data_IF_659080825980
#
_entry.id   IF_659080825980
#
_cell.length_a   1.000
_cell.length_b   1.000
_cell.length_c   1.000
_cell.angle_alpha   90.00
_cell.angle_beta   90.00
_cell.angle_gamma   90.00
#
_symmetry.space_group_name_H-M   'P 1'
#
loop_
_entity.id
_entity.type
_entity.pdbx_description
1 polymer ?
#
# COMPACT_ATOMS: atom_id res chain seq x y z
N UNK A 1 2.03 9.26 -8.20
CA UNK A 1 2.33 7.67 -8.38
C UNK A 1 3.50 7.33 -8.97
N UNK A 2 3.83 7.50 -9.83
CA UNK A 2 5.25 6.71 -10.37
C UNK A 2 6.47 7.53 -9.92
N UNK A 3 6.47 9.14 -9.75
CA UNK A 3 7.51 9.85 -9.60
C UNK A 3 7.59 9.32 -7.58
N UNK A 4 6.80 8.84 -7.11
CA UNK A 4 7.17 8.71 -5.53
C UNK A 4 7.42 7.29 -5.60
N UNK A 5 7.11 5.67 -6.79
CA UNK A 5 8.10 5.11 -6.41
C UNK A 5 9.03 5.04 -7.65
N UNK A 6 9.78 5.87 -7.94
CA UNK A 6 11.21 5.98 -8.14
C UNK A 6 11.71 6.64 -7.20
N UNK A 7 10.99 7.42 -6.72
CA UNK A 7 12.02 8.64 -5.27
C UNK A 7 12.41 7.73 -4.46
N UNK A 8 11.41 6.45 -3.98
CA UNK A 8 11.50 5.45 -2.72
C UNK A 8 12.02 4.21 -3.51
N UNK A 9 12.92 4.11 -4.74
CA UNK A 9 12.37 2.71 -5.56
C UNK A 9 13.63 1.37 -4.45
N UNK A 10 14.22 2.78 -3.69
CA UNK A 10 15.14 0.99 -2.95
C UNK A 10 14.60 0.27 -1.70
N UNK A 11 13.48 1.55 -0.94
CA UNK A 11 12.77 1.19 -0.60
C UNK A 11 11.50 -0.35 -0.55
N UNK A 12 10.88 0.17 -1.88
CA UNK A 12 9.97 -0.60 -2.54
C UNK A 12 10.22 -2.15 -2.76
N UNK A 13 11.55 -2.25 -3.75
CA UNK A 13 12.70 -3.41 -3.67
C UNK A 13 12.43 -3.97 -2.62
N UNK A 14 13.38 -3.28 -1.80
CA UNK A 14 13.53 -4.62 -0.30
C UNK A 14 12.28 -4.58 0.49
N UNK A 15 11.44 -3.48 0.77
CA UNK A 15 10.34 -3.97 1.46
C UNK A 15 9.19 -4.69 1.37
N UNK A 16 8.53 -4.20 -0.15
CA UNK A 16 7.37 -4.31 -1.20
C UNK A 16 7.73 -5.39 -2.14
N UNK A 17 8.81 -5.85 -2.67
CA UNK A 17 8.92 -6.43 -3.79
C UNK A 17 10.20 -7.30 -3.40
N UNK A 18 10.41 -7.98 -2.17
CA UNK A 18 11.13 -8.59 -2.14
C UNK A 18 12.60 -8.49 -2.58
N UNK A 19 13.39 -7.50 -2.79
CA UNK A 19 14.66 -7.39 -3.78
C UNK A 19 14.39 -8.03 -5.13
N UNK A 20 13.02 -8.00 -5.55
CA UNK A 20 13.08 -8.07 -7.20
C UNK A 20 12.76 -6.97 -7.81
N UNK A 21 14.00 -6.80 -8.79
CA UNK A 21 14.14 -6.13 -9.63
C UNK A 21 12.95 -6.18 -10.86
N UNK A 22 12.72 -7.06 -11.54
CA UNK A 22 12.01 -7.38 -12.47
C UNK A 22 10.68 -7.46 -11.97
N UNK A 23 10.25 -7.10 -10.80
CA UNK A 23 8.91 -7.02 -10.37
C UNK A 23 8.36 -5.32 -9.79
N UNK A 24 10.01 -4.92 -9.83
CA UNK A 24 9.90 -3.37 -9.77
C UNK A 24 10.15 -2.73 -11.13
N UNK A 25 10.62 -3.51 -12.10
CA UNK A 25 10.80 -2.63 -13.66
C UNK A 25 9.18 -3.08 -14.39
N UNK A 26 8.20 -4.06 -13.73
CA UNK A 26 7.14 -4.57 -13.57
C UNK A 26 5.78 -3.39 -12.97
N UNK A 27 6.28 -2.72 -11.88
CA UNK A 27 5.39 -2.06 -11.74
C UNK A 27 5.41 -0.41 -11.85
N UNK A 28 6.80 -0.36 -12.77
CA UNK A 28 7.40 0.96 -13.35
C UNK A 28 6.77 0.96 -14.41
N UNK A 29 6.58 -0.33 -15.31
CA UNK A 29 5.86 -0.36 -16.80
C UNK A 29 4.31 0.06 -16.42
N UNK A 30 3.93 -0.57 -15.12
CA UNK A 30 2.25 -0.39 -15.43
C UNK A 30 1.54 0.88 -14.47
N UNK A 31 3.13 1.86 -13.84
CA UNK A 31 2.63 2.75 -13.65
C UNK A 31 2.72 4.23 -15.04
N UNK A 32 3.85 3.76 -15.69
CA UNK A 32 3.89 4.26 -16.92
C UNK A 32 2.76 4.56 -18.10
N UNK A 33 1.88 2.92 -17.35
CA UNK A 33 0.89 3.48 -18.79
C UNK A 33 -0.31 4.25 -18.60
N UNK A 34 -0.47 5.22 -19.80
CA UNK A 34 -1.49 6.10 -19.58
C UNK A 34 -0.18 7.65 -19.73
N UNK A 35 0.79 7.46 -19.46
CA UNK A 35 1.93 8.34 -19.88
C UNK A 35 2.74 8.57 -20.97
N UNK A 36 2.79 7.44 -20.89
CA UNK A 36 3.94 6.87 -22.85
C UNK A 36 3.30 7.45 -24.02
N UNK A 37 3.92 8.10 -25.27
CA UNK A 37 3.38 8.38 -26.40
C UNK A 37 2.66 7.02 -26.98
N UNK A 38 2.86 5.84 -26.39
CA UNK A 38 1.87 4.32 -27.09
C UNK A 38 1.19 3.88 -26.45
N UNK A 39 1.06 4.94 -25.11
CA UNK A 39 -0.07 4.29 -23.90
C UNK A 39 -0.99 5.26 -23.87
N UNK A 40 -0.72 6.54 -23.97
CA UNK A 40 -1.31 7.86 -23.81
C UNK A 40 -3.04 7.70 -23.90
N UNK A 41 -3.25 7.33 -25.39
CA UNK A 41 -4.71 7.12 -25.96
C UNK A 41 -5.18 6.41 -25.13
N UNK A 42 -4.82 5.39 -24.68
CA UNK A 42 -5.72 4.14 -23.93
C UNK A 42 -6.48 4.03 -23.00
N UNK A 43 -6.56 5.59 -22.84
CA UNK A 43 -7.80 6.39 -21.77
C UNK A 43 -9.27 5.47 -22.88
N UNK A 44 -9.18 5.71 -24.06
CA UNK A 44 -10.06 5.39 -24.97
C UNK A 44 -10.62 3.85 -25.40
N UNK A 45 -9.40 2.67 -24.88
CA UNK A 45 -9.86 1.47 -25.11
C UNK A 45 -9.51 0.69 -23.43
N UNK A 46 -9.61 -0.53 -23.50
CA UNK A 46 -9.22 -1.35 -22.20
C UNK A 46 -7.94 -1.18 -21.89
N UNK A 47 -7.51 -1.32 -20.72
CA UNK A 47 -6.06 -1.08 -19.93
C UNK A 47 -5.96 -2.62 -19.88
N UNK A 48 -4.95 -3.02 -21.05
CA UNK A 48 -4.34 -4.62 -20.92
C UNK A 48 -3.99 -4.94 -20.04
N UNK A 49 -4.32 -6.63 -19.06
CA UNK A 49 -4.29 -6.70 -17.93
C UNK A 49 -2.52 -7.17 -17.44
N UNK A 50 -1.90 -6.89 -18.48
CA UNK A 50 0.01 -6.82 -18.02
C UNK A 50 0.11 -5.60 -17.11
N UNK A 51 -0.70 -4.40 -17.49
CA UNK A 51 -0.81 -2.96 -16.61
C UNK A 51 -1.72 -2.99 -15.79
N UNK A 52 -2.01 -4.04 -15.11
CA UNK A 52 -3.01 -3.99 -13.95
C UNK A 52 -2.38 -4.43 -12.73
N UNK A 53 -2.30 -3.70 -11.52
CA UNK A 53 -1.33 -3.92 -10.22
C UNK A 53 -1.97 -5.16 -9.50
N UNK A 54 -0.77 -5.81 -9.09
CA UNK A 54 -0.91 -6.69 -7.97
C UNK A 54 -1.88 -6.07 -7.08
N UNK A 55 -2.55 -6.87 -6.16
CA UNK A 55 -2.89 -6.51 -4.60
C UNK A 55 -2.35 -5.88 -3.33
N UNK A 56 -1.04 -6.39 -3.77
CA UNK A 56 -0.14 -5.70 -2.42
C UNK A 56 0.90 -4.55 -2.83
N UNK A 57 0.98 -4.21 -3.99
CA UNK A 57 2.01 -3.56 -4.31
C UNK A 57 0.97 -2.59 -5.07
N UNK A 58 -0.33 -2.25 -5.06
CA UNK A 58 -1.32 -1.34 -5.41
C UNK A 58 -0.92 -0.25 -3.65
N UNK A 59 -1.73 -1.35 -2.89
CA UNK A 59 -1.51 -0.80 -1.90
C UNK A 59 -0.88 0.44 -1.25
N UNK A 60 0.44 -0.07 -1.11
CA UNK A 60 1.42 0.74 -1.10
C UNK A 60 1.72 1.59 -1.60
N UNK A 61 1.90 1.32 -2.97
CA UNK A 61 2.20 2.77 -3.99
C UNK A 61 0.57 3.89 -3.49
N UNK A 62 -0.44 3.23 -3.90
CA UNK A 62 -1.49 4.43 -3.51
C UNK A 62 -1.03 5.11 -1.98
N UNK A 63 -1.20 4.31 -0.99
CA UNK A 63 -0.60 4.72 -0.16
C UNK A 63 0.43 6.29 0.40
N UNK A 64 1.41 6.27 -0.47
CA UNK A 64 2.51 6.88 -0.82
C UNK A 64 2.32 7.83 -1.68
N UNK A 65 1.52 7.45 -2.95
CA UNK A 65 1.03 9.21 -3.88
C UNK A 65 0.10 9.62 -3.08
N UNK A 66 -0.91 9.29 -2.20
CA UNK A 66 -1.76 10.42 -2.12
C UNK A 66 -1.40 10.35 -0.46
N UNK A 67 -0.16 10.26 0.06
CA UNK A 67 -0.21 10.72 2.02
C UNK A 67 -0.95 9.93 2.80
N UNK A 68 -1.85 8.85 2.27
CA UNK A 68 -2.60 8.70 3.59
C UNK A 68 -2.69 6.89 3.84
N UNK A 69 -3.36 6.34 4.72
CA UNK A 69 -3.26 4.88 5.22
C UNK A 69 -4.17 4.44 4.45
N UNK A 70 -3.90 3.17 3.34
CA UNK A 70 -5.12 2.26 2.69
C UNK A 70 -5.20 0.59 3.53
N UNK A 71 -6.56 0.69 3.47
CA UNK A 71 -7.21 -0.63 4.01
C UNK A 71 -7.59 -1.35 2.50
N UNK A 72 -7.13 -2.42 2.69
CA UNK A 72 -7.36 -3.57 1.56
C UNK A 72 -8.34 -4.21 1.92
N UNK A 73 -9.43 -4.78 1.83
CA UNK A 73 -10.56 -5.79 2.26
C UNK A 73 -10.23 -6.21 1.05
N UNK A 74 -10.21 -8.45 1.06
CA UNK A 74 -10.28 -9.14 -0.43
C UNK A 74 -11.91 -10.09 0.05
N UNK A 75 -12.45 -10.17 -0.80
CA UNK A 75 -13.64 -11.24 -0.56
C UNK A 75 -13.63 -12.63 -1.47
N UNK A 76 -12.93 -13.36 -1.42
CA UNK A 76 -12.33 -14.38 -2.29
C UNK A 76 -13.36 -15.55 -1.87
N UNK A 77 -13.89 -16.32 -2.69
CA UNK A 77 -14.60 -17.45 -2.16
C UNK A 77 -13.85 -18.81 -2.19
N UNK A 78 -12.81 -18.82 -1.63
CA UNK A 78 -11.62 -20.00 -1.35
C UNK A 78 -11.03 -19.56 -0.05
N UNK A 79 -10.01 -18.43 0.12
CA UNK A 79 -9.94 -18.15 1.44
C UNK A 79 -10.32 -17.04 1.59
N UNK A 80 -10.29 -16.28 2.81
CA UNK A 80 -10.53 -14.52 3.15
C UNK A 80 -9.23 -14.20 3.59
N UNK A 81 -8.23 -13.74 2.62
CA UNK A 81 -7.14 -13.28 3.53
C UNK A 81 -7.44 -11.96 4.23
N UNK A 82 -6.71 -11.88 5.35
CA UNK A 82 -6.72 -10.79 6.16
C UNK A 82 -6.55 -9.34 5.68
N UNK A 83 -7.73 -8.67 5.91
CA UNK A 83 -7.32 -6.91 5.67
C UNK A 83 -5.89 -6.84 5.72
N UNK A 84 -5.51 -5.98 4.45
CA UNK A 84 -4.48 -5.47 4.73
C UNK A 84 -4.70 -3.54 4.86
N UNK A 85 -3.47 -3.38 5.80
CA UNK A 85 -3.66 -1.70 6.13
C UNK A 85 -1.70 -1.72 6.03
N UNK A 86 -1.92 -0.62 5.52
CA UNK A 86 -0.67 0.01 4.61
C UNK A 86 -0.96 1.47 5.02
N UNK A 87 0.36 1.72 5.91
CA UNK A 87 0.40 3.67 5.82
C UNK A 87 1.39 4.14 4.97
N UNK A 88 1.57 5.32 4.06
CA UNK A 88 2.40 5.38 3.74
C UNK A 88 3.78 5.45 4.40
N UNK A 89 5.12 5.01 3.42
CA UNK A 89 6.41 5.64 3.41
C UNK A 89 6.84 6.51 4.35
N UNK A 90 6.19 7.91 3.65
CA UNK A 90 6.47 9.20 4.07
C UNK A 90 5.44 10.03 4.58
N UNK A 91 5.67 10.97 6.00
CA UNK A 91 3.98 11.66 6.96
C UNK A 91 3.54 12.33 5.58
N UNK A 92 2.33 12.82 6.21
CA UNK A 92 1.23 13.56 5.55
C UNK A 92 1.65 14.62 5.20
N UNK A 93 1.79 15.79 4.83
CA UNK A 93 2.24 17.13 4.00
C UNK A 93 1.25 17.71 4.73
N UNK A 94 -0.18 17.58 4.59
CA UNK A 94 -1.53 18.13 4.30
C UNK A 94 -2.35 18.02 5.74
N UNK A 95 -2.63 16.81 6.06
CA UNK A 95 -3.43 16.89 7.25
C UNK A 95 -3.10 15.72 8.23
N UNK A 96 -3.64 16.69 9.42
CA UNK A 96 -3.24 15.88 11.35
C UNK A 96 -3.66 15.28 11.27
N UNK A 97 -5.31 14.75 10.37
CA UNK A 97 -6.02 13.82 10.89
C UNK A 97 -6.53 12.41 9.81
N UNK A 98 -4.93 11.82 9.40
CA UNK A 98 -5.30 11.43 7.70
C UNK A 98 -6.37 10.16 7.83
N UNK A 99 -7.57 9.68 7.49
CA UNK A 99 -8.18 8.81 7.28
C UNK A 99 -7.66 7.86 6.24
N UNK A 100 -7.92 6.50 6.81
CA UNK A 100 -7.67 5.48 5.65
C UNK A 100 -8.30 5.44 4.69
N UNK A 101 -7.89 5.41 2.98
CA UNK A 101 -8.23 4.87 2.01
C UNK A 101 -8.94 3.40 2.24
N UNK A 102 -10.44 3.30 1.89
CA UNK A 102 -10.79 1.77 2.16
C UNK A 102 -11.56 1.22 0.86
N UNK A 103 -10.28 0.03 0.47
CA UNK A 103 -10.96 -0.65 -0.74
C UNK A 103 -11.13 -1.81 -0.52
N UNK A 104 -12.47 -2.39 -1.32
CA UNK A 104 -12.61 -3.91 -1.41
C UNK A 104 -12.23 -4.08 -3.03
N UNK A 105 -11.55 -5.36 -2.89
CA UNK A 105 -11.39 -6.36 -3.84
C UNK A 105 -12.13 -7.65 -3.93
N UNK A 106 -13.07 -7.48 -5.03
CA UNK A 106 -13.96 -8.47 -5.34
C UNK A 106 -13.49 -9.52 -6.65
N UNK A 107 -13.39 -10.46 -6.63
CA UNK A 107 -12.27 -10.87 -7.82
C UNK A 107 -10.82 -10.03 -8.45
N UNK A 108 -11.17 -9.63 -9.85
CA UNK A 108 -9.98 -8.63 -10.03
C UNK A 108 -10.61 -7.20 -9.67
N UNK A 109 -11.55 -6.41 -9.32
CA UNK A 109 -12.10 -4.83 -9.17
C UNK A 109 -11.94 -5.05 -7.71
N UNK A 110 -11.47 -3.27 -7.56
CA UNK A 110 -11.63 -2.69 -6.60
C UNK A 110 -13.08 -1.59 -6.42
N UNK A 111 -13.41 -1.73 -4.98
CA UNK A 111 -14.38 -0.84 -4.77
C UNK A 111 -14.06 0.22 -3.48
N UNK A 112 -14.71 1.71 -3.85
CA UNK A 112 -14.56 2.43 -2.41
C UNK A 112 -15.21 2.01 -1.71
N UNK A 113 -14.70 2.17 -0.21
CA UNK A 113 -15.68 1.86 0.71
C UNK A 113 -15.37 3.20 2.07
N UNK A 114 -16.66 3.52 2.44
CA UNK A 114 -16.59 4.89 3.69
C UNK A 114 -17.12 3.93 4.79
N UNK A 115 -16.70 4.25 5.52
CA UNK A 115 -16.93 3.77 7.69
C UNK A 115 -18.00 5.08 7.56
N UNK A 116 -19.04 4.41 8.19
CA UNK A 116 -20.27 5.18 8.65
C UNK A 116 -19.54 6.07 10.25
N UNK A 117 -19.73 7.13 10.52
CA UNK A 117 -19.11 7.80 11.12
C UNK A 117 -19.02 7.61 12.72
N UNK A 118 -20.22 7.04 12.28
CA UNK A 118 -20.40 6.17 14.33
C UNK A 118 -19.93 4.51 14.64
N UNK A 119 -19.01 4.21 13.48
CA UNK A 119 -18.28 2.85 13.58
C UNK A 119 -16.73 3.54 13.86
N UNK A 120 -16.09 2.99 14.77
CA UNK A 120 -14.65 2.79 15.40
C UNK A 120 -14.38 1.77 15.20
N UNK A 121 -13.32 2.07 14.09
CA UNK A 121 -12.62 1.04 13.50
C UNK A 121 -11.33 0.65 14.10
N UNK A 122 -10.79 -0.43 14.92
CA UNK A 122 -9.18 -0.46 15.20
C UNK A 122 -8.62 -1.35 14.04
N UNK A 123 -7.60 -0.60 13.70
CA UNK A 123 -6.36 -1.47 12.68
C UNK A 123 -5.48 -2.26 13.29
N UNK A 124 -4.96 -3.20 12.18
CA UNK A 124 -4.17 -4.29 12.46
C UNK A 124 -2.76 -3.38 12.74
N UNK A 125 -2.01 -3.83 13.37
CA UNK A 125 -0.61 -2.99 14.22
C UNK A 125 0.29 -3.39 12.95
N UNK A 126 0.97 -2.21 13.00
CA UNK A 126 2.10 -1.94 11.51
C UNK A 126 3.23 -2.91 11.93
N UNK A 127 3.17 -3.57 10.78
CA UNK A 127 4.20 -4.54 10.07
C UNK A 127 5.74 -4.10 10.56
N UNK A 128 6.36 -5.01 11.13
CA UNK A 128 7.89 -5.14 11.21
C UNK A 128 8.89 -4.17 9.95
N UNK A 129 8.65 -4.91 9.00
CA UNK A 129 9.49 -4.25 7.93
C UNK A 129 8.60 -2.62 7.23
N UNK A 130 7.75 -2.21 7.60
CA UNK A 130 7.39 -1.01 7.56
C UNK A 130 8.14 0.07 8.66
N UNK A 131 8.07 -0.51 9.84
CA UNK A 131 8.94 -0.08 10.79
C UNK A 131 10.25 0.15 10.49
N UNK A 132 11.39 -0.91 9.36
CA UNK A 132 12.60 -0.49 9.15
C UNK A 132 12.54 0.24 7.92
N UNK A 133 11.48 0.17 7.20
CA UNK A 133 11.55 1.35 5.95
C UNK A 133 11.66 2.65 6.59
N UNK A 134 10.26 2.69 7.91
CA UNK A 134 10.80 4.19 8.12
C UNK A 134 11.91 4.55 9.24
N UNK A 135 12.60 3.73 9.31
CA UNK A 135 14.20 3.96 10.02
C UNK A 135 15.48 4.61 8.93
N UNK A 136 15.16 3.80 8.13
CA UNK A 136 15.89 4.28 6.63
C UNK A 136 15.95 5.12 6.05
N UNK A 137 14.25 5.94 5.69
CA UNK A 137 13.82 6.98 5.53
C UNK A 137 14.38 8.04 6.50
N UNK A 138 15.00 7.79 6.93
CA UNK A 138 15.22 8.92 8.71
C UNK A 138 13.79 9.71 9.11
N UNK A 139 12.71 8.82 9.38
CA UNK A 139 11.73 9.42 9.20
C UNK A 139 11.40 9.62 10.77
N UNK A 140 11.02 10.51 11.61
CA UNK A 140 11.13 10.82 13.11
C UNK A 140 10.15 9.29 13.34
N UNK A 141 11.01 9.42 14.76
CA UNK A 141 9.72 7.99 15.25
C UNK A 141 8.62 8.97 15.89
N UNK A 142 8.41 10.04 15.75
CA UNK A 142 7.25 11.12 16.12
C UNK A 142 5.74 10.48 15.16
N UNK A 143 5.70 9.19 14.35
CA UNK A 143 4.27 8.93 13.35
C UNK A 143 3.58 8.12 13.98
N UNK A 144 3.68 8.03 15.71
CA UNK A 144 2.89 7.50 16.54
C UNK A 144 1.95 8.73 16.91
N UNK A 145 2.04 10.26 16.59
CA UNK A 145 1.27 11.33 16.79
C UNK A 145 0.44 11.46 15.59
N UNK A 146 1.35 11.37 13.89
CA UNK A 146 0.81 11.44 13.06
C UNK A 146 -0.36 10.69 13.00
N UNK A 147 -0.17 9.20 13.30
CA UNK A 147 -1.17 8.10 12.95
C UNK A 147 -2.31 7.74 13.96
N UNK A 148 -1.86 8.71 15.52
CA UNK A 148 -2.90 8.30 16.54
C UNK A 148 -4.38 7.77 16.56
N UNK A 149 -4.83 9.05 15.74
CA UNK A 149 -6.23 8.96 14.86
C UNK A 149 -6.93 8.19 14.61
N UNK A 150 -5.77 6.70 14.36
CA UNK A 150 -6.31 5.84 13.84
C UNK A 150 -6.39 4.38 14.19
N UNK A 151 -6.20 4.47 15.22
CA UNK A 151 -6.36 3.66 16.82
C UNK A 151 -5.81 2.17 16.10
N UNK A 152 -4.60 2.27 15.87
CA UNK A 152 -3.84 1.04 15.54
C UNK A 152 -3.35 0.19 16.55
N UNK A 153 -3.93 -0.64 16.77
CA UNK A 153 -3.64 -1.91 17.44
C UNK A 153 -1.76 -2.16 17.97
N UNK A 154 -1.59 -2.04 19.49
CA UNK A 154 -0.01 -2.24 19.81
C UNK A 154 0.27 -3.95 19.17
N UNK A 155 1.57 -3.83 18.39
CA UNK A 155 2.19 -5.31 18.15
C UNK A 155 2.06 -5.82 19.94
N UNK A 156 2.08 -7.21 19.55
CA UNK A 156 1.63 -8.26 20.71
C UNK A 156 3.67 -8.48 21.12
N UNK A 157 4.03 -8.63 21.86
CA UNK A 157 5.48 -9.38 21.98
C UNK A 157 5.19 -10.43 21.28
N UNK A 158 5.89 -10.33 20.11
CA UNK A 158 6.89 -11.15 19.48
C UNK A 158 5.88 -12.71 19.58
N UNK A 159 5.01 -12.84 18.56
CA UNK A 159 4.90 -13.89 17.80
C UNK A 159 6.01 -13.75 16.45
N UNK A 160 6.85 -14.88 16.21
CA UNK A 160 8.02 -14.78 15.06
C UNK A 160 7.15 -14.36 14.07
N UNK A 161 7.03 -13.85 13.06
CA UNK A 161 6.04 -14.10 11.71
C UNK A 161 6.71 -14.91 10.86
N UNK A 162 6.78 -15.59 10.27
CA UNK A 162 6.99 -16.38 9.39
C UNK A 162 7.02 -16.00 7.73
N UNK A 163 8.57 -15.96 7.75
CA UNK A 163 8.18 -15.90 5.78
C UNK A 163 8.39 -16.88 5.55
N UNK A 164 7.21 -16.99 4.25
CA UNK A 164 7.17 -17.76 3.15
C UNK A 164 8.50 -18.09 3.00
N UNK A 165 9.21 -19.39 2.89
CA UNK A 165 10.50 -19.75 2.45
C UNK A 165 10.12 -19.88 0.98
N UNK A 166 10.39 -19.27 -0.08
CA UNK A 166 10.33 -19.09 -1.51
C UNK A 166 11.60 -20.11 -1.62
N UNK A 167 11.33 -21.09 -1.85
CA UNK A 167 12.49 -21.69 -2.92
C UNK A 167 12.68 -21.68 -4.18
#
# INVERSE_FOLDING_TARGET
MLETAQANSHIYKKYTLYHSEQEYERLVRTLEFGLTPETKDAHLDFCPQKYWFDGSTMAQVAADAFGRPVAVFETCSQHPSPPRFVLPFSPPVENPKPTPMILHLVGAHYYSLVIKPSIRVEWPSVPHYHQQAWRELEIPAHYKTTWRYLHIRKPKPTQKIYYPDIH
#
